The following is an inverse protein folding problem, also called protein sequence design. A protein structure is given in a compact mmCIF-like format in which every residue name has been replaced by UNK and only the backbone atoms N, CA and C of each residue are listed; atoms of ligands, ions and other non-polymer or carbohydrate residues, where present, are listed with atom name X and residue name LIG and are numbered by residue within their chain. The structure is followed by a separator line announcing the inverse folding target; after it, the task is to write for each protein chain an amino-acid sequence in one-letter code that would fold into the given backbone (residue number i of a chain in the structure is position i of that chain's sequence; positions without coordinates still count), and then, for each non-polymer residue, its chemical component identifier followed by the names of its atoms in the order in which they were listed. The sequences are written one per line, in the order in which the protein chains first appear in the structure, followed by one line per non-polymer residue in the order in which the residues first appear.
data_IF_181382030949
#
_entry.id   IF_181382030949
#
_cell.length_a   1.000
_cell.length_b   1.000
_cell.length_c   1.000
_cell.angle_alpha   90.00
_cell.angle_beta   90.00
_cell.angle_gamma   90.00
#
_symmetry.space_group_name_H-M   'P 1'
#
loop_
_entity.id
_entity.type
_entity.pdbx_description
1 polymer ?
#
# COMPACT_ATOMS: atom_id res chain seq x y z
N UNK A 1 11.62 0.31 26.37
CA UNK A 1 11.33 2.04 26.20
C UNK A 1 9.59 1.90 25.76
N UNK A 2 9.15 2.99 26.00
CA UNK A 2 7.57 3.07 26.40
C UNK A 2 6.94 3.10 24.92
N UNK A 3 5.91 2.41 24.94
CA UNK A 3 5.07 1.52 23.94
C UNK A 3 3.60 2.98 23.49
N UNK A 4 3.58 4.19 23.76
CA UNK A 4 2.77 5.17 23.98
C UNK A 4 2.91 6.39 23.28
N UNK A 5 3.99 6.37 22.31
CA UNK A 5 3.61 7.57 21.21
C UNK A 5 2.82 7.69 20.38
N UNK A 6 1.96 7.48 20.43
CA UNK A 6 1.25 7.54 19.34
C UNK A 6 1.56 8.35 18.22
N UNK A 7 1.97 8.12 17.06
CA UNK A 7 2.35 9.17 15.87
C UNK A 7 1.94 10.50 15.52
N UNK A 8 2.34 11.38 15.98
CA UNK A 8 1.85 12.55 15.55
C UNK A 8 1.33 12.55 14.27
N UNK A 9 -0.09 13.56 13.73
CA UNK A 9 -0.80 13.96 12.43
C UNK A 9 0.30 14.25 11.43
N UNK A 10 1.65 15.16 11.92
CA UNK A 10 2.18 15.82 11.50
C UNK A 10 3.26 14.48 10.64
N UNK A 11 3.74 13.75 11.75
CA UNK A 11 4.43 12.38 11.17
C UNK A 11 3.81 11.40 10.44
N UNK A 12 2.26 11.31 10.36
CA UNK A 12 1.61 10.78 9.39
C UNK A 12 1.62 11.31 8.08
N UNK A 13 1.42 12.58 7.97
CA UNK A 13 1.73 13.48 6.82
C UNK A 13 3.04 13.31 6.37
N UNK A 14 4.27 13.13 6.97
CA UNK A 14 5.12 12.73 6.45
C UNK A 14 5.12 11.88 5.65
N UNK A 15 4.54 10.71 5.37
CA UNK A 15 4.55 9.75 4.99
C UNK A 15 3.63 9.82 3.82
N UNK A 16 3.08 10.15 3.73
CA UNK A 16 2.62 10.18 2.18
C UNK A 16 3.41 10.74 0.96
N UNK A 17 3.10 10.27 -0.24
CA UNK A 17 3.55 11.13 -1.56
C UNK A 17 2.27 10.63 -2.26
N UNK A 18 2.46 11.91 -3.20
CA UNK A 18 1.75 11.99 -4.27
C UNK A 18 1.23 10.46 -5.33
N UNK A 19 -0.04 10.45 -5.58
CA UNK A 19 0.22 9.43 -6.95
C UNK A 19 1.02 9.68 -8.33
N UNK A 20 1.32 10.72 -8.33
CA UNK A 20 1.87 10.68 -9.94
C UNK A 20 3.40 10.56 -9.60
N UNK A 21 3.90 11.39 -8.72
CA UNK A 21 4.52 10.75 -8.02
C UNK A 21 5.53 9.41 -7.57
N UNK A 22 4.47 8.69 -6.89
CA UNK A 22 4.63 7.22 -6.96
C UNK A 22 4.78 6.75 -8.39
N UNK A 23 3.53 6.87 -9.14
CA UNK A 23 4.03 6.24 -10.54
C UNK A 23 5.06 6.14 -11.32
N UNK A 24 5.47 7.46 -11.07
CA UNK A 24 7.01 8.09 -11.97
C UNK A 24 8.02 7.10 -11.05
N UNK A 25 7.99 6.96 -9.83
CA UNK A 25 9.66 6.68 -9.41
C UNK A 25 9.25 4.70 -9.21
N UNK A 26 7.63 4.41 -9.72
CA UNK A 26 7.70 2.91 -9.72
C UNK A 26 8.27 2.74 -11.15
N UNK A 27 8.12 3.42 -12.13
CA UNK A 27 8.55 3.82 -13.62
C UNK A 27 9.99 3.76 -13.93
N UNK A 28 10.69 4.42 -12.88
CA UNK A 28 12.27 4.88 -12.87
C UNK A 28 12.99 3.45 -11.88
N UNK A 29 12.14 2.36 -11.72
CA UNK A 29 12.62 1.04 -11.00
C UNK A 29 13.24 2.21 -9.41
N UNK A 30 12.71 2.48 -8.88
CA UNK A 30 13.36 3.54 -7.91
C UNK A 30 12.09 3.30 -6.54
N UNK A 31 11.33 2.47 -6.77
CA UNK A 31 10.10 2.10 -6.14
C UNK A 31 8.92 0.80 -6.13
N UNK A 32 8.66 0.27 -5.08
CA UNK A 32 8.31 -0.99 -5.75
C UNK A 32 6.51 -0.49 -4.94
N UNK A 33 5.18 -0.62 -5.48
CA UNK A 33 3.95 -0.18 -5.63
C UNK A 33 3.74 -1.80 -4.73
N UNK A 34 2.66 -1.25 -3.23
CA UNK A 34 2.39 -2.59 -2.81
C UNK A 34 1.06 -2.31 -2.20
N UNK A 35 0.52 -3.39 -2.99
CA UNK A 35 -0.82 -3.16 -2.86
C UNK A 35 -1.71 -3.48 -1.95
N UNK A 36 -2.47 -2.98 -0.63
CA UNK A 36 -2.55 -3.80 0.55
C UNK A 36 -4.13 -3.76 0.80
N UNK A 37 -4.78 -3.46 -0.24
CA UNK A 37 -6.03 -4.17 -0.06
C UNK A 37 -6.36 -5.07 -0.24
N UNK A 38 -7.73 -5.41 -0.16
CA UNK A 38 -7.89 -7.28 0.11
C UNK A 38 -8.42 -7.72 -1.48
N UNK A 39 -8.16 -8.92 -1.30
CA UNK A 39 -7.99 -9.84 -2.67
C UNK A 39 -9.80 -9.49 -3.23
N UNK A 40 -10.46 -9.61 -2.52
CA UNK A 40 -11.89 -9.35 -3.40
C UNK A 40 -11.62 -7.59 -3.97
N UNK A 41 -11.40 -6.62 -3.13
CA UNK A 41 -11.23 -5.49 -3.95
C UNK A 41 -10.29 -5.58 -5.37
N UNK A 42 -9.64 -6.82 -5.03
CA UNK A 42 -8.71 -6.64 -6.67
C UNK A 42 -9.58 -7.22 -7.73
N UNK A 43 -9.73 -8.43 -7.20
CA UNK A 43 -10.58 -9.29 -8.03
C UNK A 43 -11.77 -8.10 -8.94
N UNK A 44 -12.61 -7.87 -8.15
CA UNK A 44 -13.42 -6.68 -8.69
C UNK A 44 -13.42 -5.90 -8.86
N UNK A 45 -12.25 -4.78 -8.92
CA UNK A 45 -12.18 -3.27 -9.52
C UNK A 45 -10.69 -3.34 -10.54
N UNK A 46 -10.00 -4.42 -10.41
CA UNK A 46 -8.65 -4.34 -11.05
C UNK A 46 -7.75 -4.02 -10.11
N UNK A 47 -6.52 -4.32 -10.66
CA UNK A 47 -5.28 -3.98 -9.87
C UNK A 47 -4.57 -2.87 -10.40
N UNK A 48 -3.47 -2.12 -9.52
CA UNK A 48 -2.83 -1.27 -10.13
C UNK A 48 -1.77 -2.21 -10.85
N UNK A 49 -1.38 -1.91 -12.31
CA UNK A 49 0.05 -2.59 -13.11
C UNK A 49 1.06 -2.66 -12.07
N UNK A 50 1.41 -3.89 -12.27
CA UNK A 50 2.84 -3.88 -11.53
C UNK A 50 2.82 -3.89 -9.99
N UNK A 51 1.63 -3.29 -9.36
CA UNK A 51 1.48 -3.54 -7.90
C UNK A 51 2.00 -5.29 -7.38
N UNK A 52 2.70 -5.35 -6.33
CA UNK A 52 2.54 -6.51 -5.51
C UNK A 52 1.74 -6.36 -4.57
N UNK A 53 0.27 -7.84 -4.46
CA UNK A 53 -0.38 -7.89 -3.34
C UNK A 53 0.30 -8.60 -2.63
N UNK A 54 0.07 -7.69 -1.18
CA UNK A 54 0.81 -7.61 -0.08
C UNK A 54 0.01 -7.24 1.13
N UNK A 55 -0.98 -8.56 2.13
CA UNK A 55 -1.77 -8.25 3.06
C UNK A 55 -1.31 -7.84 4.04
N UNK A 56 -1.34 -6.20 4.30
CA UNK A 56 -0.49 -6.08 5.26
C UNK A 56 -1.06 -6.49 6.83
N UNK A 57 -2.17 -5.89 6.23
CA UNK A 57 -3.48 -6.35 8.03
C UNK A 57 -3.26 -7.46 8.90
N UNK A 58 -2.90 -8.92 7.54
CA UNK A 58 -2.66 -9.95 8.64
C UNK A 58 -0.94 -9.98 9.62
N UNK A 59 -0.32 -9.08 9.37
CA UNK A 59 0.88 -8.95 9.37
C UNK A 59 0.75 -8.64 11.33
N UNK A 60 -0.25 -7.48 11.29
CA UNK A 60 -0.34 -6.37 12.61
C UNK A 60 -1.03 -7.13 13.80
N UNK A 61 -1.84 -8.42 13.08
CA UNK A 61 -2.62 -9.37 13.99
C UNK A 61 -1.26 -10.59 14.53
N UNK A 62 -0.45 -10.89 13.29
CA UNK A 62 0.45 -11.51 13.60
C UNK A 62 1.32 -10.93 14.40
N UNK A 63 1.89 -10.21 14.75
CA UNK A 63 2.57 -9.09 15.53
C UNK A 63 2.34 -8.89 17.03
N UNK A 64 0.60 -9.30 17.63
CA UNK A 64 0.37 -8.80 18.92
C UNK A 64 0.10 -7.79 18.99
N UNK A 65 -0.33 -7.46 18.09
CA UNK A 65 -1.13 -5.86 18.00
C UNK A 65 -2.67 -5.66 17.97
N UNK A 66 -3.13 -5.20 18.86
CA UNK A 66 -4.55 -4.93 19.64
C UNK A 66 -4.83 -3.90 17.96
N UNK A 67 -5.49 -4.31 17.51
CA UNK A 67 -6.00 -3.78 16.01
C UNK A 67 -7.37 -2.33 17.04
N UNK A 68 -7.48 -1.12 16.62
CA UNK A 68 -8.13 -0.35 16.97
C UNK A 68 -9.70 -0.18 16.58
N UNK A 69 -10.81 -0.23 16.86
CA UNK A 69 -11.66 0.06 16.76
C UNK A 69 -11.96 0.13 14.99
N UNK A 70 -11.24 1.47 14.43
CA UNK A 70 -11.50 1.87 12.64
C UNK A 70 -10.58 0.85 12.26
N UNK A 71 -9.69 -0.49 12.60
CA UNK A 71 -8.96 -1.32 12.32
C UNK A 71 -9.70 -2.31 12.32
N UNK A 72 -10.60 -2.93 13.38
CA UNK A 72 -11.90 -3.72 13.16
C UNK A 72 -13.44 -3.55 12.23
N UNK A 73 -13.13 -2.76 11.92
CA UNK A 73 -14.32 -2.43 10.97
C UNK A 73 -14.04 -2.54 9.16
N UNK A 74 -12.48 -2.84 9.06
CA UNK A 74 -12.30 -3.20 7.72
C UNK A 74 -12.27 -4.84 7.67
N UNK A 75 -12.29 -5.45 8.58
CA UNK A 75 -12.25 -7.04 8.56
C UNK A 75 -13.18 -7.95 8.35
N UNK A 76 -14.67 -7.13 8.18
CA UNK A 76 -15.58 -7.98 7.67
C UNK A 76 -15.66 -8.73 6.73
N UNK A 77 -14.55 -9.11 6.36
CA UNK A 77 -14.42 -9.82 4.56
C UNK A 77 -13.18 -10.44 4.64
N UNK A 78 -13.79 -11.96 4.91
CA UNK A 78 -12.96 -13.43 4.92
C UNK A 78 -12.37 -13.88 5.95
N UNK A 79 -11.93 -15.28 5.70
CA UNK A 79 -11.09 -15.83 6.25
C UNK A 79 -9.93 -15.47 6.18
N UNK A 80 -9.40 -15.32 7.23
CA UNK A 80 -7.66 -15.48 6.85
C UNK A 80 -7.13 -16.09 6.65
N UNK A 81 -5.84 -16.25 4.99
CA UNK A 81 -5.26 -17.30 4.83
C UNK A 81 -4.50 -17.13 5.50
N UNK A 82 -3.76 -18.33 5.93
CA UNK A 82 -2.62 -19.05 6.86
C UNK A 82 -1.08 -17.94 6.01
N UNK A 83 -1.05 -16.78 6.21
CA UNK A 83 0.33 -16.30 5.62
C UNK A 83 1.31 -16.33 6.84
N UNK A 84 2.59 -17.28 6.35
CA UNK A 84 2.93 -17.42 8.00
C UNK A 84 3.80 -16.15 7.84
N UNK A 85 4.28 -15.67 8.83
CA UNK A 85 5.60 -13.91 9.45
C UNK A 85 6.38 -14.08 8.40
N UNK A 86 7.41 -15.44 8.16
CA UNK A 86 8.69 -15.38 7.52
C UNK A 86 8.25 -15.16 5.95
N UNK A 87 6.74 -15.87 5.62
CA UNK A 87 6.98 -15.59 3.96
C UNK A 87 6.24 -13.91 3.96
N UNK A 88 6.05 -13.45 4.70
CA UNK A 88 5.70 -11.59 4.84
C UNK A 88 7.06 -11.10 4.51
N UNK A 89 7.91 -11.24 5.96
CA UNK A 89 9.31 -10.73 5.66
C UNK A 89 10.35 -11.62 4.70
N UNK A 90 10.29 -12.40 4.41
CA UNK A 90 10.92 -12.88 2.65
C UNK A 90 10.45 -11.83 1.34
N UNK A 91 8.83 -11.36 1.91
CA UNK A 91 8.65 -11.12 0.19
C UNK A 91 8.86 -9.58 0.62
N UNK A 92 9.05 -9.08 1.74
CA UNK A 92 8.91 -7.22 1.76
C UNK A 92 10.83 -7.37 1.94
N UNK A 93 11.63 -8.34 2.26
CA UNK A 93 13.04 -7.91 1.99
C UNK A 93 13.32 -8.14 0.47
N UNK A 94 12.83 -9.08 0.01
CA UNK A 94 13.04 -9.88 -1.27
C UNK A 94 12.80 -7.71 -2.13
N UNK A 95 11.67 -7.31 -1.79
CA UNK A 95 11.16 -5.77 -2.46
C UNK A 95 12.15 -5.00 -1.97
N UNK A 96 12.81 -4.86 -0.77
CA UNK A 96 13.59 -4.08 -0.16
C UNK A 96 15.18 -3.98 -0.87
N UNK A 97 15.68 -4.93 -0.80
CA UNK A 97 17.09 -5.41 -0.71
C UNK A 97 17.45 -5.03 -2.29
N UNK A 98 16.39 -5.23 -3.20
CA UNK A 98 17.11 -4.42 -4.84
C UNK A 98 17.01 -3.28 -4.47
N UNK A 99 18.57 -2.24 -3.98
CA UNK A 99 18.84 -1.28 -4.45
C UNK A 99 18.23 -0.09 -3.56
N UNK A 100 18.06 0.01 -2.45
CA UNK A 100 17.41 1.20 -1.35
C UNK A 100 15.95 1.69 -2.24
N UNK A 101 15.39 0.64 -2.16
CA UNK A 101 14.32 0.48 -2.63
C UNK A 101 12.99 1.38 -1.93
N UNK A 102 12.03 2.06 -2.49
CA UNK A 102 10.86 3.10 -1.58
C UNK A 102 9.56 1.66 -1.66
N UNK A 103 9.16 2.08 -0.85
CA UNK A 103 8.21 0.87 -0.34
C UNK A 103 6.80 1.35 -0.63
N UNK A 104 6.04 1.66 -1.61
CA UNK A 104 5.07 2.61 -1.63
C UNK A 104 3.90 1.88 -1.18
N UNK A 105 2.98 2.08 -0.36
CA UNK A 105 1.60 1.33 0.26
C UNK A 105 0.26 1.67 -0.68
N UNK A 106 -0.45 1.25 -0.97
CA UNK A 106 -2.10 1.98 -1.55
C UNK A 106 -2.67 1.02 -1.19
N UNK A 107 -3.67 1.61 -0.75
CA UNK A 107 -4.63 0.99 -0.33
C UNK A 107 -6.10 1.45 -1.40
N UNK A 108 -7.35 1.13 -0.80
CA UNK A 108 -8.56 1.86 -1.16
C UNK A 108 -8.55 3.43 -1.37
N UNK A 109 -8.10 4.02 -0.42
CA UNK A 109 -8.58 5.50 -0.26
C UNK A 109 -7.31 6.26 0.14
N UNK A 110 -6.17 5.63 0.98
CA UNK A 110 -5.04 5.96 1.45
C UNK A 110 -4.94 6.06 2.88
N UNK A 111 -6.07 5.94 3.77
CA UNK A 111 -6.14 5.97 5.13
C UNK A 111 -5.40 4.71 5.42
N UNK A 112 -6.02 3.44 5.31
CA UNK A 112 -5.18 2.41 5.56
C UNK A 112 -3.31 2.43 5.37
N UNK A 113 -3.51 2.75 4.06
CA UNK A 113 -1.84 2.77 3.67
C UNK A 113 -0.54 3.86 4.85
N UNK A 114 -1.54 4.77 5.04
CA UNK A 114 -0.51 5.35 6.07
C UNK A 114 -0.27 4.63 7.40
N UNK A 115 -1.10 4.12 7.87
CA UNK A 115 -1.24 2.95 8.91
C UNK A 115 -0.20 1.93 8.57
N UNK A 116 -0.37 1.07 7.18
CA UNK A 116 0.72 0.30 7.07
C UNK A 116 2.22 0.85 6.81
N UNK A 117 2.32 2.30 5.66
CA UNK A 117 4.06 2.63 6.21
C UNK A 117 4.30 3.08 7.19
N UNK A 118 3.63 3.18 8.22
CA UNK A 118 4.01 3.36 9.70
C UNK A 118 4.49 2.15 10.59
N UNK A 119 3.92 1.47 10.34
CA UNK A 119 4.33 -0.50 10.66
C UNK A 119 5.44 -0.77 9.97
N UNK A 120 5.53 -0.50 8.17
CA UNK A 120 6.70 -0.98 7.78
C UNK A 120 7.90 -0.05 8.55
N UNK A 121 7.96 1.08 8.68
CA UNK A 121 8.89 2.16 9.22
C UNK A 121 9.34 1.80 10.62
N UNK A 122 8.58 0.81 11.88
CA UNK A 122 8.62 0.63 12.82
C UNK A 122 9.35 -0.85 12.77
N UNK A 123 9.37 -1.63 11.44
CA UNK A 123 9.40 -3.08 11.41
C UNK A 123 11.08 -2.73 10.45
N UNK A 124 11.60 -1.38 10.46
CA UNK A 124 12.73 -1.29 10.16
C UNK A 124 13.06 -1.18 8.53
N UNK A 125 11.85 -1.08 7.56
CA UNK A 125 11.69 -0.18 6.53
C UNK A 125 11.63 1.11 6.52
N UNK A 126 12.54 2.04 6.49
CA UNK A 126 12.51 3.76 6.85
C UNK A 126 11.96 4.26 5.63
N UNK A 127 11.83 3.50 4.37
CA UNK A 127 11.44 4.17 2.92
C UNK A 127 10.23 3.90 2.84
N UNK A 128 9.57 3.49 3.59
CA UNK A 128 7.88 3.11 3.57
C UNK A 128 7.30 4.25 3.45
N UNK A 129 6.38 4.64 2.34
CA UNK A 129 5.43 5.58 2.38
C UNK A 129 4.05 5.33 1.80
N UNK A 130 3.03 5.99 1.95
CA UNK A 130 1.70 6.08 1.40
C UNK A 130 1.20 6.81 0.40
N UNK A 131 0.68 5.76 -0.50
CA UNK A 131 0.24 6.71 -1.63
C UNK A 131 -1.20 7.62 -1.54
N UNK A 132 -1.06 8.40 -1.34
CA UNK A 132 -2.23 9.45 -1.32
C UNK A 132 -3.34 9.27 -2.40
N UNK A 133 -4.90 9.31 -1.57
CA UNK A 133 -6.00 9.05 -2.27
C UNK A 133 -5.81 7.58 -2.78
N UNK A 134 -5.19 6.98 -3.00
CA UNK A 134 -5.01 5.38 -2.89
C UNK A 134 -5.38 5.08 -4.43
N UNK A 135 -6.30 3.44 -4.89
CA UNK A 135 -6.72 3.10 -5.94
C UNK A 135 -7.87 3.74 -6.29
N UNK A 136 -8.81 4.24 -5.73
CA UNK A 136 -9.46 5.50 -6.19
C UNK A 136 -9.10 6.64 -7.02
N UNK A 137 -7.82 7.51 -6.85
CA UNK A 137 -7.22 8.26 -7.23
C UNK A 137 -6.93 7.76 -8.61
N UNK A 138 -5.93 6.78 -8.37
CA UNK A 138 -5.59 5.93 -9.62
C UNK A 138 -6.69 5.85 -10.80
N UNK A 139 -7.52 4.96 -10.02
CA UNK A 139 -9.02 5.03 -11.16
C UNK A 139 -9.23 6.16 -11.64
N UNK A 140 -9.48 7.14 -11.11
CA UNK A 140 -10.04 8.45 -11.51
C UNK A 140 -8.99 9.32 -12.96
N UNK A 141 -7.64 9.47 -12.45
CA UNK A 141 -7.08 8.94 -13.49
C UNK A 141 -6.74 8.51 -14.69
N UNK A 142 -6.83 7.10 -14.56
CA UNK A 142 -7.27 6.36 -15.71
C UNK A 142 -8.38 6.23 -16.42
N UNK A 143 -9.46 7.12 -15.82
CA UNK A 143 -10.75 7.38 -16.54
C UNK A 143 -10.89 8.30 -16.74
N UNK A 144 -9.92 9.07 -16.59
CA UNK A 144 -9.50 10.20 -17.26
C UNK A 144 -8.68 10.59 -19.13
N UNK A 145 -7.77 9.27 -18.62
CA UNK A 145 -6.56 9.10 -19.62
C UNK A 145 -7.21 8.45 -20.70
N UNK A 146 -8.73 7.46 -20.76
CA UNK A 146 -9.54 6.77 -21.60
C UNK A 146 -10.21 7.52 -22.21
N UNK A 147 -10.90 8.91 -21.57
CA UNK A 147 -11.48 9.54 -22.05
C UNK A 147 -11.31 10.53 -22.96
N UNK A 148 -9.66 10.79 -22.84
CA UNK A 148 -8.99 11.86 -23.89
C UNK A 148 -7.93 10.94 -24.39
N UNK A 149 -8.81 9.92 -24.75
CA UNK A 149 -7.59 9.45 -25.88
C UNK A 149 -8.17 9.44 -27.06
N UNK A 150 -7.07 10.06 -28.26
CA UNK A 150 -7.47 10.38 -29.48
C UNK A 150 -8.14 9.41 -30.25
N UNK A 151 -9.32 9.08 -31.16
CA UNK A 151 -9.86 7.93 -31.39
C UNK A 151 -8.60 7.44 -32.34
N UNK A 152 -8.31 6.06 -32.02
CA UNK A 152 -7.38 5.40 -33.06
C UNK A 152 -7.78 5.58 -34.07
N UNK A 153 -6.82 5.80 -35.10
CA UNK A 153 -6.92 5.69 -36.47
C UNK A 153 -7.01 4.60 -37.08
N UNK A 154 -7.62 3.62 -37.40
CA UNK A 154 -7.45 2.42 -37.99
C UNK A 154 -7.87 2.73 -39.29
N UNK A 155 -6.19 2.23 -39.43
CA UNK A 155 -5.87 1.80 -41.16
C UNK A 155 -6.10 0.68 -41.57
#
# INVERSE_FOLDING_TARGET
MNMDDAISEEELAALEVTLPTALELCRLGLASMIDIRQTFEIEMKGAIPDSVHIPLFEVKRMLGHTLTEDEQDILDAGKPKDMDAMSFFSMINQLHHARDHLLLCVCNSGRRSLAAASLLRSLGYPKALSVAGGFQAWKKLNDVALKTAPPSTAS
#
